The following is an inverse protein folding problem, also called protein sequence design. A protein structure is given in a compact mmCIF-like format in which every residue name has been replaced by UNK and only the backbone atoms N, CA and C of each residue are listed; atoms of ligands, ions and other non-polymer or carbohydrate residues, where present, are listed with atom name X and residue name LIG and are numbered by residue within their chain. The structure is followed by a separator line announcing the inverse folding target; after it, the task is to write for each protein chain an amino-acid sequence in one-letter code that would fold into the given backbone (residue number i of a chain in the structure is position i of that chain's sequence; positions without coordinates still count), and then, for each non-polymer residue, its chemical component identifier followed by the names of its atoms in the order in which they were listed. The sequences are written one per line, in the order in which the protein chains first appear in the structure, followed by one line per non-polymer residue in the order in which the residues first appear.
data_IF_500799290543
#
_entry.id   IF_500799290543
#
_cell.length_a   1.000
_cell.length_b   1.000
_cell.length_c   1.000
_cell.angle_alpha   90.00
_cell.angle_beta   90.00
_cell.angle_gamma   90.00
#
_symmetry.space_group_name_H-M   'P 1'
#
loop_
_entity.id
_entity.type
_entity.pdbx_description
1 polymer ?
#
# COMPACT_ATOMS: atom_id res chain seq x y z
N UNK A 1 1.22 -6.26 5.08
CA UNK A 1 -0.04 -5.54 5.26
C UNK A 1 -1.31 -6.47 4.94
N UNK A 2 -2.56 -6.59 5.67
CA UNK A 2 -3.71 -7.37 5.35
C UNK A 2 -4.94 -6.56 4.52
N UNK A 3 -5.77 -7.39 3.01
CA UNK A 3 -6.68 -7.35 2.32
C UNK A 3 -7.89 -8.02 2.94
N UNK A 4 -8.56 -7.16 2.74
CA UNK A 4 -9.56 -7.86 3.84
C UNK A 4 -10.86 -7.48 2.88
N UNK A 5 -12.09 -8.40 3.08
CA UNK A 5 -13.54 -8.35 2.45
C UNK A 5 -14.29 -7.69 3.59
N UNK A 6 -14.72 -6.56 3.40
CA UNK A 6 -15.50 -6.08 4.93
C UNK A 6 -17.12 -6.11 4.44
N UNK A 7 -17.37 -6.94 3.45
CA UNK A 7 -19.15 -7.22 3.86
C UNK A 7 -19.05 -8.75 4.21
N UNK A 8 -18.08 -9.49 4.31
CA UNK A 8 -18.23 -10.58 4.46
C UNK A 8 -17.35 -10.74 5.81
N UNK A 9 -16.82 -9.75 6.11
CA UNK A 9 -15.78 -9.58 7.33
C UNK A 9 -14.74 -10.61 7.60
N UNK A 10 -13.74 -11.18 6.38
CA UNK A 10 -12.59 -11.93 6.71
C UNK A 10 -11.31 -11.29 5.84
N UNK A 11 -10.42 -11.81 6.41
CA UNK A 11 -9.24 -11.61 5.12
C UNK A 11 -8.94 -12.49 4.07
N UNK A 12 -8.25 -11.44 2.68
CA UNK A 12 -8.43 -12.14 1.89
C UNK A 12 -6.97 -12.91 1.48
N UNK A 13 -6.42 -11.99 2.03
CA UNK A 13 -4.77 -12.45 1.78
C UNK A 13 -3.76 -11.30 2.61
N UNK A 14 -3.08 -11.81 3.07
CA UNK A 14 -1.39 -10.87 3.30
C UNK A 14 -0.77 -10.82 2.15
N UNK A 15 -0.61 -9.37 2.49
CA UNK A 15 0.53 -9.04 1.39
C UNK A 15 1.52 -8.84 1.68
N UNK A 16 2.37 -9.63 1.34
CA UNK A 16 3.91 -9.76 1.49
C UNK A 16 5.17 -8.52 1.03
N UNK A 17 5.89 -8.52 1.40
CA UNK A 17 7.04 -7.71 0.79
C UNK A 17 6.88 -6.28 1.32
N UNK A 18 5.49 -5.83 1.61
CA UNK A 18 5.77 -4.28 2.37
C UNK A 18 6.32 -3.62 3.44
N UNK A 19 6.88 -2.22 3.07
CA UNK A 19 7.55 -2.05 4.34
C UNK A 19 7.49 -2.06 5.76
N UNK A 20 8.06 -1.37 6.50
CA UNK A 20 7.85 -2.07 7.80
C UNK A 20 7.09 -1.13 8.32
N UNK A 21 6.11 -1.45 8.99
CA UNK A 21 5.25 -1.08 9.88
C UNK A 21 4.23 0.69 8.97
N UNK A 22 3.82 -0.15 8.10
CA UNK A 22 2.54 0.45 7.03
C UNK A 22 1.80 1.62 8.06
N UNK A 23 1.56 2.80 7.91
CA UNK A 23 0.86 3.74 8.67
C UNK A 23 -0.26 4.31 7.64
N UNK A 24 -0.56 5.11 6.59
CA UNK A 24 -1.12 5.54 5.26
C UNK A 24 -1.57 4.35 4.57
N UNK A 25 -2.53 4.48 3.23
CA UNK A 25 -3.01 4.11 2.50
C UNK A 25 -3.65 4.90 1.96
N UNK A 26 -3.42 4.74 0.42
CA UNK A 26 -4.22 4.73 -0.44
C UNK A 26 -4.59 4.60 -1.51
N UNK A 27 -5.88 4.25 -2.43
CA UNK A 27 -5.98 3.63 -3.57
C UNK A 27 -6.05 4.40 -4.93
N UNK A 28 -5.43 3.89 -6.11
CA UNK A 28 -5.45 4.45 -7.34
C UNK A 28 -6.85 4.72 -7.51
N UNK A 29 -7.10 5.50 -8.52
CA UNK A 29 -8.30 6.27 -9.11
C UNK A 29 -9.21 4.54 -9.80
N UNK A 30 -8.72 4.06 -10.58
CA UNK A 30 -8.63 2.65 -10.73
C UNK A 30 -9.44 1.47 -10.30
N UNK A 31 -8.96 1.60 -8.70
CA UNK A 31 -8.86 0.34 -7.70
C UNK A 31 -8.19 -0.64 -8.10
N UNK A 32 -6.79 -0.68 -9.17
CA UNK A 32 -5.87 -1.94 -9.32
C UNK A 32 -4.75 -1.56 -8.46
N UNK A 33 -4.17 -0.13 -7.89
CA UNK A 33 -3.37 -0.27 -6.75
C UNK A 33 -3.28 0.04 -5.56
N UNK A 34 -2.81 -0.08 -4.61
CA UNK A 34 -2.42 0.76 -3.53
C UNK A 34 -0.96 1.18 -2.98
N UNK A 35 -0.94 1.91 -2.49
CA UNK A 35 -0.02 2.48 -1.73
C UNK A 35 -0.08 2.99 -0.49
N UNK A 36 1.10 2.37 -0.02
CA UNK A 36 1.20 2.72 1.36
C UNK A 36 2.80 3.37 2.15
N UNK A 37 2.41 4.39 3.18
CA UNK A 37 3.40 4.66 3.50
C UNK A 37 3.97 4.23 5.08
N UNK A 38 5.30 3.83 4.40
CA UNK A 38 5.81 2.88 5.44
C UNK A 38 7.00 3.25 6.27
N UNK A 39 6.94 3.79 7.50
CA UNK A 39 7.45 4.76 8.89
C UNK A 39 9.08 4.25 8.53
N UNK A 40 9.06 3.13 9.55
CA UNK A 40 10.45 2.90 9.72
C UNK A 40 11.31 2.62 8.68
N UNK A 41 10.64 2.10 7.26
CA UNK A 41 11.91 1.48 6.43
C UNK A 41 11.90 2.78 5.41
N UNK A 42 11.04 3.61 5.45
CA UNK A 42 11.54 5.02 4.84
C UNK A 42 11.00 5.16 3.37
N UNK A 43 10.13 4.41 2.82
CA UNK A 43 9.99 4.26 1.65
C UNK A 43 8.35 3.84 1.52
N UNK A 44 7.64 4.08 0.14
CA UNK A 44 6.27 3.56 0.08
C UNK A 44 6.47 2.22 -0.99
N UNK A 45 5.39 1.60 -0.65
CA UNK A 45 5.16 0.29 -1.09
C UNK A 45 4.10 0.56 -1.99
N UNK A 46 4.43 0.22 -3.78
CA UNK A 46 3.03 0.54 -4.26
C UNK A 46 3.06 -0.86 -4.68
N UNK A 47 1.15 -1.26 -4.65
CA UNK A 47 1.05 -2.83 -4.41
C UNK A 47 -0.20 -3.00 -5.74
N UNK A 48 0.28 -4.02 -6.75
CA UNK A 48 -0.85 -4.60 -7.50
C UNK A 48 -1.96 -5.32 -6.58
N UNK A 49 -2.77 -5.09 -6.57
CA UNK A 49 -4.33 -5.28 -5.98
C UNK A 49 -4.96 -6.54 -6.61
N UNK A 50 -4.54 -6.96 -8.06
CA UNK A 50 -4.94 -7.99 -8.46
C UNK A 50 -4.37 -9.15 -8.51
N UNK A 51 -2.74 -9.45 -8.13
CA UNK A 51 -1.75 -10.01 -8.00
C UNK A 51 -1.39 -10.10 -6.61
N UNK A 52 -1.92 -9.09 -5.35
CA UNK A 52 -1.89 -8.89 -4.07
C UNK A 52 -0.33 -8.65 -3.89
N UNK A 53 0.32 -8.51 -4.73
CA UNK A 53 2.01 -8.22 -5.26
C UNK A 53 2.73 -6.72 -4.53
N UNK A 54 3.73 -6.50 -4.14
CA UNK A 54 4.18 -5.19 -4.12
C UNK A 54 5.56 -5.28 -5.46
N UNK A 55 4.57 -4.26 -6.45
CA UNK A 55 5.37 -4.28 -7.58
C UNK A 55 6.61 -3.34 -7.60
N UNK A 56 6.78 -2.64 -5.94
CA UNK A 56 7.95 -1.69 -5.71
C UNK A 56 7.74 -1.18 -4.75
N UNK A 57 9.26 -0.77 -4.12
CA UNK A 57 9.25 0.09 -2.99
C UNK A 57 10.19 1.82 -3.96
N UNK A 58 9.15 2.88 -3.70
CA UNK A 58 9.75 3.85 -3.50
C UNK A 58 10.89 4.29 -2.24
N UNK A 59 11.79 4.82 -2.38
CA UNK A 59 12.67 5.11 -1.04
C UNK A 59 11.91 6.70 -0.80
N UNK A 60 11.72 7.36 0.21
CA UNK A 60 11.53 8.63 0.16
C UNK A 60 12.00 9.40 1.32
N UNK A 61 12.69 8.22 1.95
CA UNK A 61 13.90 8.97 3.36
C UNK A 61 12.49 8.98 4.31
N UNK A 62 13.14 9.96 5.42
CA UNK A 62 12.29 10.40 6.62
C UNK A 62 11.20 9.01 7.57
N UNK A 63 10.30 9.30 7.68
CA UNK A 63 9.34 8.72 8.16
C UNK A 63 7.53 8.89 7.55
N UNK A 64 7.28 8.74 6.76
CA UNK A 64 6.13 9.08 6.09
C UNK A 64 5.19 8.48 6.47
N UNK A 65 4.41 9.49 7.40
CA UNK A 65 2.97 8.90 7.71
C UNK A 65 1.72 8.63 6.71
N UNK A 66 1.35 9.84 6.08
CA UNK A 66 0.06 9.72 4.81
C UNK A 66 0.76 9.72 3.41
N UNK A 67 -0.65 9.35 2.56
CA UNK A 67 0.27 9.28 1.23
C UNK A 67 -1.36 9.50 0.20
N UNK A 68 -1.32 10.20 -0.48
CA UNK A 68 -1.99 10.34 -1.91
C UNK A 68 -1.48 10.24 -2.69
N UNK A 69 -2.80 9.40 -3.91
CA UNK A 69 -2.43 8.92 -5.05
C UNK A 69 -3.09 9.82 -5.60
N UNK A 70 -2.49 10.80 -6.33
CA UNK A 70 -2.62 11.92 -7.40
C UNK A 70 -2.96 11.04 -8.83
N UNK A 71 -4.24 11.18 -9.18
CA UNK A 71 -4.22 10.78 -10.70
C UNK A 71 -3.08 12.25 -11.38
N UNK A 72 -2.01 12.16 -12.12
CA UNK A 72 -1.07 13.09 -13.39
C UNK A 72 -1.96 12.90 -14.32
N UNK A 73 -2.34 13.66 -14.84
CA UNK A 73 -2.77 14.03 -16.20
C UNK A 73 -1.83 14.16 -17.49
#
# INVERSE_FOLDING_TARGET
MLEVDPGAGRVLRTIEDVGKRPWGVALSRDGEKAYTANGPSGDVSVIDLQSGRVETRIAVGGSPWGVVAAAVR
#
